data_IF_155856414331
#
_entry.id   IF_155856414331
#
_cell.length_a   1.000
_cell.length_b   1.000
_cell.length_c   1.000
_cell.angle_alpha   90.00
_cell.angle_beta   90.00
_cell.angle_gamma   90.00
#
_symmetry.space_group_name_H-M   'P 1'
#
loop_
_entity.id
_entity.type
_entity.pdbx_description
1 polymer ?
#
# COMPACT_ATOMS: atom_id res chain seq x y z
N UNK A 1 13.40 10.39 5.80
CA UNK A 1 11.93 10.92 3.81
C UNK A 1 13.00 10.15 2.87
N UNK A 2 12.83 8.58 2.62
CA UNK A 2 13.39 8.03 1.27
C UNK A 2 11.02 8.02 0.90
N UNK A 3 11.26 8.63 -0.53
CA UNK A 3 9.78 8.16 -0.66
C UNK A 3 9.98 7.14 -1.23
N UNK A 4 8.99 6.15 -1.00
CA UNK A 4 8.50 4.79 -0.86
C UNK A 4 8.14 4.60 -2.22
N UNK A 5 7.63 5.36 -3.43
CA UNK A 5 7.42 5.00 -4.59
C UNK A 5 6.96 6.11 -5.56
N UNK A 6 7.95 6.00 -6.25
CA UNK A 6 8.17 7.37 -7.37
C UNK A 6 7.21 8.07 -7.47
N UNK A 7 5.83 7.70 -7.51
CA UNK A 7 4.45 8.46 -7.68
C UNK A 7 3.58 8.61 -6.92
N UNK A 8 3.94 7.90 -5.69
CA UNK A 8 2.98 8.29 -4.49
C UNK A 8 3.69 8.48 -3.38
N UNK A 9 3.28 9.07 -2.55
CA UNK A 9 4.08 9.62 -1.16
C UNK A 9 3.23 8.90 -0.18
N UNK A 10 4.12 8.66 0.97
CA UNK A 10 3.99 7.29 1.84
C UNK A 10 2.47 7.56 2.69
N UNK A 11 1.78 8.97 2.86
CA UNK A 11 0.41 9.17 3.13
C UNK A 11 -0.60 8.34 2.05
N UNK A 12 -0.03 8.48 1.10
CA UNK A 12 -1.65 8.39 -0.38
C UNK A 12 -1.20 6.79 -0.32
N UNK A 13 0.13 6.05 0.06
CA UNK A 13 0.22 4.58 0.07
C UNK A 13 -0.57 4.03 1.35
N UNK A 14 -0.45 4.73 2.44
CA UNK A 14 -0.88 4.30 3.59
C UNK A 14 -2.36 4.27 3.88
N UNK A 15 -3.11 5.27 2.76
CA UNK A 15 -4.89 5.38 2.56
C UNK A 15 -5.19 4.22 1.72
N UNK A 16 -4.58 3.92 0.87
CA UNK A 16 -4.92 2.67 -0.13
C UNK A 16 -4.28 0.97 0.78
N UNK A 17 -3.86 1.29 1.66
CA UNK A 17 -3.14 -0.19 2.29
C UNK A 17 -4.51 -0.07 3.10
N UNK A 18 -5.04 0.77 3.72
CA UNK A 18 -5.87 0.88 4.65
C UNK A 18 -7.49 0.55 3.66
N UNK A 19 -7.72 0.72 3.24
CA UNK A 19 -8.83 1.16 1.57
C UNK A 19 -8.83 -0.16 1.72
N UNK A 20 -8.02 -1.58 1.06
CA UNK A 20 -7.64 -2.58 1.53
C UNK A 20 -8.24 -4.06 3.07
N UNK A 21 -8.01 -2.88 3.73
CA UNK A 21 -8.43 -3.35 5.15
C UNK A 21 -9.72 -3.30 5.29
N UNK A 22 -10.51 -2.57 5.12
CA UNK A 22 -11.46 -1.78 5.30
C UNK A 22 -12.65 -2.74 4.56
N UNK A 23 -12.20 -3.56 3.64
CA UNK A 23 -12.89 -4.08 2.46
C UNK A 23 -13.24 -3.45 1.25
N UNK A 24 -12.48 -1.69 0.89
CA UNK A 24 -13.59 -0.90 -0.12
C UNK A 24 -12.42 -1.14 -1.24
N UNK A 25 -10.81 -1.23 -1.22
CA UNK A 25 -10.50 -2.11 -2.05
C UNK A 25 -9.95 -3.32 -2.31
N UNK A 26 -9.59 -3.86 -3.97
CA UNK A 26 -9.19 -5.16 -3.82
C UNK A 26 -7.46 -4.85 -3.76
N UNK A 27 -6.76 -6.03 -3.53
CA UNK A 27 -5.40 -6.35 -3.72
C UNK A 27 -5.16 -6.38 -4.65
N UNK A 28 -5.91 -6.63 -5.77
CA UNK A 28 -5.13 -6.22 -7.24
C UNK A 28 -5.17 -5.25 -7.68
N UNK A 29 -6.47 -4.39 -7.61
CA UNK A 29 -6.46 -2.87 -8.06
C UNK A 29 -5.15 -2.28 -6.83
N UNK A 30 -4.70 -2.30 -5.89
CA UNK A 30 -4.13 -1.41 -5.41
C UNK A 30 -2.54 -1.90 -5.84
N UNK A 31 -2.39 -3.29 -6.21
CA UNK A 31 -0.49 -3.75 -6.89
C UNK A 31 -0.99 -3.15 -8.10
N UNK A 32 -1.91 -2.89 -8.80
CA UNK A 32 -1.84 -2.38 -10.28
C UNK A 32 -1.84 -0.99 -10.10
N UNK A 33 -2.67 -0.42 -9.32
CA UNK A 33 -2.13 0.71 -8.90
C UNK A 33 -0.79 1.72 -8.65
N UNK A 34 -0.14 0.96 -7.57
CA UNK A 34 1.41 1.10 -7.03
C UNK A 34 2.21 0.64 -8.54
N UNK A 35 1.91 -0.45 -9.36
CA UNK A 35 2.82 -1.08 -9.80
C UNK A 35 3.44 -2.33 -9.30
N UNK A 36 2.88 -2.71 -8.81
CA UNK A 36 4.09 -3.96 -7.07
C UNK A 36 3.70 -4.76 -7.25
N UNK A 37 4.76 -5.95 -7.10
CA UNK A 37 4.51 -7.18 -6.58
C UNK A 37 3.94 -7.90 -5.16
N UNK A 38 2.63 -8.75 -4.98
CA UNK A 38 2.79 -9.24 -4.23
C UNK A 38 3.47 -9.35 -2.48
N UNK A 39 4.60 -9.74 -2.90
CA UNK A 39 5.83 -9.67 -1.88
C UNK A 39 5.58 -7.88 -1.12
N UNK A 40 5.86 -6.88 -2.24
CA UNK A 40 6.22 -5.46 -1.85
C UNK A 40 4.85 -5.13 -0.73
N UNK A 41 3.76 -5.39 -1.80
CA UNK A 41 2.29 -5.35 -1.11
C UNK A 41 1.68 -5.86 0.53
N UNK A 42 2.33 -6.99 0.44
CA UNK A 42 2.24 -7.61 1.96
C UNK A 42 3.30 -6.63 2.66
N UNK A 43 4.55 -6.26 2.01
CA UNK A 43 5.38 -5.21 3.44
C UNK A 43 4.90 -4.07 3.70
N UNK A 44 4.55 -3.87 2.86
CA UNK A 44 3.52 -2.37 3.24
C UNK A 44 2.37 -2.22 3.91
N UNK A 45 1.84 -3.67 3.78
CA UNK A 45 0.65 -3.97 4.25
C UNK A 45 1.01 -4.45 5.98
N UNK A 46 2.54 -4.91 6.47
CA UNK A 46 2.81 -4.75 7.63
C UNK A 46 3.30 -3.56 8.22
N UNK A 47 4.28 -2.70 7.51
CA UNK A 47 4.97 -1.77 7.57
C UNK A 47 3.73 -0.78 8.34
N UNK A 48 2.14 -0.02 7.62
CA UNK A 48 1.56 0.45 7.39
C UNK A 48 0.50 0.00 8.51
N UNK A 49 -0.06 -0.97 8.88
CA UNK A 49 -0.92 -1.68 9.58
C UNK A 49 -0.87 -2.20 11.29
N UNK A 50 0.80 -2.90 11.03
CA UNK A 50 1.26 -3.55 12.03
C UNK A 50 1.85 -2.75 12.80
N UNK A 51 2.10 -1.89 12.72
CA UNK A 51 3.26 -0.98 13.45
C UNK A 51 2.25 0.68 13.44
N UNK A 52 0.93 0.56 13.81
CA UNK A 52 0.11 1.11 14.12
C UNK A 52 -0.93 1.09 15.79
#
# INVERSE_FOLDING_TARGET
>A
MSQLHKRFTDEQIKVLVQGYCQGKMKRAEIQDLLEIGKTRFFALLKEYVIHQ
#
